data_IF_118492035345
#
_entry.id   IF_118492035345
#
_cell.length_a   1.000
_cell.length_b   1.000
_cell.length_c   1.000
_cell.angle_alpha   90.00
_cell.angle_beta   90.00
_cell.angle_gamma   90.00
#
_symmetry.space_group_name_H-M   'P 1'
#
loop_
_entity.id
_entity.type
_entity.pdbx_description
1 polymer ?
#
# COMPACT_ATOMS: atom_id res chain seq x y z
N UNK A 1 -97.62 -3.40 13.47
CA UNK A 1 -96.93 -2.40 13.27
C UNK A 1 -95.68 -2.56 13.68
N UNK A 2 -94.26 -2.62 12.76
CA UNK A 2 -93.94 -1.63 12.02
C UNK A 2 -92.28 -1.62 12.52
N UNK A 3 -91.18 -2.07 12.08
CA UNK A 3 -90.45 -2.00 10.63
C UNK A 3 -88.93 -1.51 11.44
N UNK A 4 -87.84 -2.24 10.63
CA UNK A 4 -86.83 -2.15 10.86
C UNK A 4 -85.37 -2.29 11.54
N UNK A 5 -84.55 -3.02 11.20
CA UNK A 5 -83.91 -3.23 10.23
C UNK A 5 -82.95 -3.88 10.40
N UNK A 6 -82.65 -5.08 9.41
CA UNK A 6 -81.66 -5.42 8.19
C UNK A 6 -80.39 -6.60 9.47
N UNK A 7 -80.31 -7.65 9.41
CA UNK A 7 -79.00 -8.15 9.39
C UNK A 7 -77.89 -8.13 8.30
N UNK A 8 -76.77 -8.60 8.76
CA UNK A 8 -75.66 -8.50 8.02
C UNK A 8 -73.98 -9.19 8.67
N UNK A 9 -74.42 -10.72 8.35
CA UNK A 9 -73.15 -10.97 8.47
C UNK A 9 -72.05 -10.77 7.51
N UNK A 10 -71.10 -10.41 7.27
CA UNK A 10 -69.67 -9.86 6.85
C UNK A 10 -68.47 -11.00 6.96
N UNK A 11 -68.24 -11.91 5.73
CA UNK A 11 -67.10 -12.83 5.44
C UNK A 11 -66.37 -11.59 4.94
N UNK A 12 -65.36 -11.44 5.92
CA UNK A 12 -63.82 -10.96 5.36
C UNK A 12 -63.28 -11.59 4.82
N UNK A 13 -62.94 -11.64 3.11
CA UNK A 13 -61.96 -12.97 2.46
C UNK A 13 -61.07 -12.00 2.15
N UNK A 14 -59.55 -12.00 2.72
CA UNK A 14 -58.64 -10.87 2.50
C UNK A 14 -58.08 -11.82 1.14
N UNK A 15 -57.83 -11.04 -0.24
CA UNK A 15 -57.11 -11.12 -1.77
C UNK A 15 -56.00 -10.28 -1.06
N UNK A 16 -54.91 -11.23 -1.03
CA UNK A 16 -53.57 -11.18 -0.83
C UNK A 16 -53.10 -10.77 -2.64
N UNK A 17 -53.28 -8.99 -3.07
CA UNK A 17 -52.50 -9.17 -4.48
C UNK A 17 -51.40 -9.13 -4.34
N UNK A 18 -50.55 -10.68 -4.83
CA UNK A 18 -49.61 -10.26 -4.93
C UNK A 18 -48.40 -9.57 -6.38
N UNK A 19 -48.31 -8.51 -6.32
CA UNK A 19 -47.58 -7.80 -6.73
C UNK A 19 -46.32 -8.39 -7.19
N UNK A 20 -46.06 -9.04 -8.79
CA UNK A 20 -45.07 -9.61 -8.84
C UNK A 20 -44.35 -8.65 -9.63
N UNK A 21 -43.60 -7.33 -8.92
CA UNK A 21 -42.65 -7.07 -9.29
C UNK A 21 -41.78 -7.56 -10.33
N UNK A 22 -41.22 -7.27 -12.08
CA UNK A 22 -40.75 -7.81 -12.69
C UNK A 22 -38.71 -7.76 -11.56
N UNK A 23 -38.65 -8.89 -11.15
CA UNK A 23 -37.24 -8.29 -11.33
C UNK A 23 -36.29 -8.47 -12.66
N UNK A 24 -35.80 -7.04 -12.33
CA UNK A 24 -34.71 -6.28 -13.94
C UNK A 24 -33.78 -6.43 -13.28
N UNK A 25 -33.38 -7.89 -13.31
CA UNK A 25 -32.30 -8.26 -13.45
C UNK A 25 -31.40 -7.60 -14.58
N UNK A 26 -30.81 -6.38 -14.32
CA UNK A 26 -29.79 -5.95 -15.47
C UNK A 26 -28.69 -6.35 -14.66
N UNK A 27 -27.98 -7.39 -16.10
CA UNK A 27 -26.76 -7.50 -16.15
C UNK A 27 -26.19 -6.18 -16.34
N UNK A 28 -25.57 -5.63 -15.16
CA UNK A 28 -24.58 -4.46 -15.32
C UNK A 28 -23.18 -5.75 -16.42
N UNK A 29 -23.20 -5.03 -17.92
CA UNK A 29 -21.94 -5.40 -18.61
C UNK A 29 -21.09 -4.66 -17.49
N UNK A 30 -19.78 -5.58 -16.79
CA UNK A 30 -19.13 -5.09 -16.09
C UNK A 30 -18.30 -4.68 -17.37
N UNK A 31 -18.20 -3.41 -17.73
CA UNK A 31 -17.21 -2.90 -18.14
C UNK A 31 -15.87 -3.31 -18.30
N UNK A 32 -15.42 -4.08 -18.51
CA UNK A 32 -13.76 -4.62 -18.40
C UNK A 32 -12.95 -3.10 -17.92
N UNK A 33 -13.01 -2.65 -16.43
CA UNK A 33 -11.95 -1.64 -16.49
C UNK A 33 -10.83 -1.98 -16.43
N UNK A 34 -9.91 -1.86 -17.68
CA UNK A 34 -8.51 -2.28 -18.08
C UNK A 34 -7.82 -1.31 -16.85
N UNK A 35 -7.01 -2.30 -15.99
CA UNK A 35 -6.06 -1.98 -15.29
C UNK A 35 -5.10 -1.65 -15.83
N UNK A 36 -4.33 -0.08 -15.39
CA UNK A 36 -3.29 0.36 -15.46
C UNK A 36 -2.00 -0.84 -15.78
N UNK A 37 -1.42 -0.70 -17.11
CA UNK A 37 -0.50 -1.55 -17.56
C UNK A 37 0.75 -1.84 -16.91
N UNK A 38 0.75 -1.19 -15.62
CA UNK A 38 1.86 -1.16 -15.03
C UNK A 38 1.67 -2.65 -13.51
N UNK A 39 -0.01 -2.70 -13.63
CA UNK A 39 -0.21 -3.81 -12.92
C UNK A 39 0.34 -5.05 -13.30
N UNK A 40 0.16 -6.06 -12.38
CA UNK A 40 0.80 -7.41 -12.82
C UNK A 40 -0.83 -8.35 -13.15
N UNK A 41 -0.93 -9.05 -13.99
CA UNK A 41 -1.85 -9.79 -14.48
C UNK A 41 -2.90 -10.16 -13.74
N UNK A 42 -2.55 -10.40 -12.44
CA UNK A 42 -2.97 -11.24 -11.27
C UNK A 42 -4.16 -9.98 -10.66
N UNK A 43 -3.98 -8.65 -10.99
CA UNK A 43 -4.67 -7.66 -10.13
C UNK A 43 -5.53 -6.77 -11.47
N UNK A 44 -6.45 -8.28 -11.07
CA UNK A 44 -7.88 -7.52 -12.14
C UNK A 44 -8.64 -6.30 -11.13
N UNK A 45 -9.78 -5.46 -12.01
CA UNK A 45 -10.48 -4.50 -11.30
C UNK A 45 -11.33 -5.69 -10.00
N UNK A 46 -11.91 -7.59 -10.69
CA UNK A 46 -12.56 -7.45 -9.66
C UNK A 46 -11.72 -7.67 -8.24
N UNK A 47 -10.31 -8.37 -8.62
CA UNK A 47 -9.19 -8.79 -7.46
C UNK A 47 -9.07 -7.90 -6.46
N UNK A 48 -8.85 -6.39 -7.27
CA UNK A 48 -8.34 -4.88 -6.41
C UNK A 48 -9.57 -4.40 -5.61
N UNK A 49 -10.91 -4.57 -6.15
CA UNK A 49 -12.10 -4.82 -5.35
C UNK A 49 -12.34 -5.46 -4.21
N UNK A 50 -11.87 -7.03 -4.48
CA UNK A 50 -11.60 -7.59 -3.18
C UNK A 50 -11.11 -7.30 -2.02
N UNK A 51 -9.86 -6.76 -2.74
CA UNK A 51 -8.49 -6.57 -1.29
C UNK A 51 -9.07 -4.90 -0.77
N UNK A 52 -9.71 -4.18 -1.67
CA UNK A 52 -9.59 -2.82 -1.40
C UNK A 52 -10.73 -2.42 0.25
N UNK A 53 -11.04 -3.24 0.58
CA UNK A 53 -11.62 -3.38 2.24
C UNK A 53 -10.48 -3.59 3.40
N UNK A 54 -9.36 -4.48 2.90
CA UNK A 54 -8.46 -4.13 3.79
C UNK A 54 -7.19 -3.40 4.00
N UNK A 55 -7.47 -2.68 2.72
CA UNK A 55 -6.11 -1.32 2.76
C UNK A 55 -6.87 -0.28 2.59
N UNK A 56 -8.11 0.49 1.85
CA UNK A 56 -8.58 1.35 1.70
C UNK A 56 -8.40 1.99 3.21
N UNK A 57 -7.88 1.49 4.56
CA UNK A 57 -7.80 2.44 5.58
C UNK A 57 -6.41 2.89 5.44
N UNK A 58 -5.53 2.78 4.42
CA UNK A 58 -3.97 3.13 4.56
C UNK A 58 -4.25 4.81 3.79
N UNK A 59 -4.56 4.57 2.51
CA UNK A 59 -4.57 5.83 1.59
C UNK A 59 -6.07 5.65 0.68
N UNK A 60 -5.45 6.55 -0.33
CA UNK A 60 -7.02 6.48 -1.60
C UNK A 60 -6.97 5.75 -2.74
N UNK A 61 -5.19 6.16 -2.82
CA UNK A 61 -5.23 5.18 -4.20
C UNK A 61 -5.11 3.66 -4.33
N UNK A 62 -5.58 3.08 -5.01
CA UNK A 62 -5.55 1.83 -5.71
C UNK A 62 -4.37 0.94 -5.91
N UNK A 63 -3.60 1.60 -6.34
CA UNK A 63 -1.59 1.39 -5.93
C UNK A 63 -1.29 1.24 -4.91
N UNK A 64 -1.80 1.35 -4.05
CA UNK A 64 -1.26 1.36 -2.36
C UNK A 64 -1.33 0.28 -1.63
N UNK A 65 -3.24 -0.30 -2.62
CA UNK A 65 -3.74 -1.57 -2.16
C UNK A 65 -2.93 -2.89 -2.53
N UNK A 66 -2.79 -2.38 -4.24
CA UNK A 66 -2.16 -3.41 -4.52
C UNK A 66 -0.50 -3.38 -4.18
N UNK A 67 0.21 -2.75 -4.09
CA UNK A 67 1.47 -2.85 -3.47
C UNK A 67 1.63 -2.99 -2.22
N UNK A 68 0.45 -3.22 -1.47
CA UNK A 68 0.59 -4.04 0.25
C UNK A 68 -0.01 -5.17 0.20
N UNK A 69 -0.66 -5.59 -0.90
CA UNK A 69 -0.82 -7.23 -1.19
C UNK A 69 0.33 -7.68 -1.98
N UNK A 70 1.15 -7.16 -2.59
CA UNK A 70 2.37 -8.15 -3.59
C UNK A 70 3.51 -8.05 -2.29
N UNK A 71 3.32 -7.23 -1.24
CA UNK A 71 4.24 -7.81 0.07
C UNK A 71 3.86 -8.69 0.70
N UNK A 72 2.70 -9.65 0.71
CA UNK A 72 2.45 -10.92 1.43
C UNK A 72 3.13 -12.06 0.94
N UNK A 73 3.68 -12.59 1.75
CA UNK A 73 4.32 -13.59 2.01
C UNK A 73 5.96 -13.47 0.85
N UNK A 74 6.16 -12.07 1.24
CA UNK A 74 7.60 -11.44 0.77
C UNK A 74 8.57 -11.12 1.93
N UNK A 75 9.81 -10.98 2.44
CA UNK A 75 9.89 -10.73 3.46
C UNK A 75 9.78 -8.96 3.81
N UNK A 76 8.88 -8.15 3.36
CA UNK A 76 8.13 -7.24 3.30
C UNK A 76 6.52 -7.55 4.22
N UNK A 77 6.95 -8.92 4.33
CA UNK A 77 4.93 -8.84 5.24
C UNK A 77 5.01 -8.39 6.50
N UNK A 78 6.16 -8.09 7.59
CA UNK A 78 6.57 -7.58 8.10
C UNK A 78 6.01 -5.61 8.20
N UNK A 79 6.55 -5.51 7.31
CA UNK A 79 6.45 -4.05 6.90
C UNK A 79 5.24 -3.90 6.31
N UNK A 80 4.32 -4.59 5.33
CA UNK A 80 2.60 -4.34 5.39
C UNK A 80 2.03 -4.59 6.59
N UNK A 81 2.63 -5.27 7.89
CA UNK A 81 1.45 -5.35 9.19
C UNK A 81 1.74 -3.84 9.96
N UNK A 82 3.01 -3.84 9.96
CA UNK A 82 2.99 -2.54 10.22
C UNK A 82 2.42 -1.72 9.59
N UNK A 83 2.35 -1.25 8.42
CA UNK A 83 1.92 -0.35 7.93
C UNK A 83 0.19 -0.54 7.90
N UNK A 84 -0.49 -2.02 8.11
CA UNK A 84 -1.40 -2.03 8.48
C UNK A 84 -1.92 -1.72 10.28
N UNK A 85 -1.15 -1.12 10.86
CA UNK A 85 -1.36 -0.87 11.95
C UNK A 85 -0.55 -1.47 13.32
N UNK A 86 0.19 -2.91 13.08
CA UNK A 86 1.03 -3.08 14.23
C UNK A 86 2.56 -2.56 14.02
N UNK A 87 2.04 -1.12 14.33
CA UNK A 87 3.42 0.01 14.32
C UNK A 87 3.06 0.43 15.94
N UNK A 88 3.87 1.37 16.27
CA UNK A 88 4.08 2.21 17.64
C UNK A 88 2.65 2.95 17.61
N UNK A 89 2.21 3.55 16.45
CA UNK A 89 0.80 4.20 16.94
C UNK A 89 -0.47 3.24 16.94
N UNK A 90 -0.51 2.15 16.95
CA UNK A 90 -1.51 1.27 16.95
C UNK A 90 -2.52 1.23 16.25
N UNK A 91 -2.10 2.36 14.90
CA UNK A 91 -3.64 2.66 13.59
C UNK A 91 -2.64 2.37 12.44
N UNK A 92 -3.47 2.27 11.22
CA UNK A 92 -2.88 2.32 9.91
C UNK A 92 -2.12 3.59 9.26
N UNK A 93 -0.98 3.37 8.92
CA UNK A 93 0.44 4.06 8.39
C UNK A 93 -0.90 4.96 7.49
N UNK A 94 -0.73 6.31 7.29
CA UNK A 94 -1.17 7.06 6.33
C UNK A 94 -0.70 7.26 4.73
N UNK A 95 -0.72 6.47 3.80
CA UNK A 95 0.21 6.85 2.59
C UNK A 95 -0.76 7.98 1.95
N UNK A 96 0.23 8.90 0.68
CA UNK A 96 -0.61 9.76 -0.12
C UNK A 96 1.18 10.21 -0.53
N UNK A 97 0.41 10.43 -2.13
CA UNK A 97 1.51 11.24 -2.79
C UNK A 97 1.57 12.94 -2.56
N UNK A 98 2.54 13.09 -2.41
CA UNK A 98 3.13 14.30 -1.21
C UNK A 98 3.96 15.40 -2.05
N UNK A 99 4.70 16.52 -2.61
CA UNK A 99 5.35 17.32 -2.84
C UNK A 99 6.11 17.28 -1.47
N UNK A 100 7.40 16.75 -1.79
CA UNK A 100 7.78 16.99 0.00
C UNK A 100 8.85 17.83 -0.16
N UNK A 101 9.41 19.17 -1.15
CA UNK A 101 10.01 20.34 -0.65
C UNK A 101 8.64 20.66 -0.32
N UNK A 102 7.83 20.70 -0.16
CA UNK A 102 6.39 21.81 0.58
C UNK A 102 6.65 21.33 1.74
N UNK A 103 7.29 20.20 2.86
CA UNK A 103 7.53 19.49 3.94
C UNK A 103 8.78 20.54 4.30
N UNK A 104 9.69 20.02 3.97
CA UNK A 104 10.91 20.79 3.80
C UNK A 104 11.87 20.98 3.04
N UNK A 105 12.25 22.15 1.95
CA UNK A 105 13.15 22.36 0.40
C UNK A 105 14.15 20.84 0.19
N UNK A 106 14.70 20.71 1.54
CA UNK A 106 16.23 19.68 1.71
C UNK A 106 15.64 18.46 1.23
N UNK A 107 13.94 17.51 1.72
CA UNK A 107 13.65 16.78 1.13
C UNK A 107 12.63 16.46 -0.38
N UNK A 108 12.95 17.79 -1.15
CA UNK A 108 12.04 17.69 -2.66
C UNK A 108 12.72 16.55 -3.65
N UNK A 109 14.44 16.13 -3.51
CA UNK A 109 14.50 15.39 -3.96
C UNK A 109 13.73 13.61 -3.49
N UNK A 110 13.70 13.50 -2.32
CA UNK A 110 13.54 12.28 -1.74
C UNK A 110 12.39 11.65 -2.57
N UNK A 111 12.60 10.04 -2.48
CA UNK A 111 11.35 9.34 -2.88
C UNK A 111 10.58 9.43 -2.33
N UNK A 112 10.61 9.11 -1.14
CA UNK A 112 9.43 8.62 0.29
C UNK A 112 10.07 9.38 1.27
N UNK A 113 9.24 9.57 2.08
CA UNK A 113 9.59 10.09 3.54
C UNK A 113 8.49 9.70 4.91
N UNK A 114 9.00 8.72 5.79
CA UNK A 114 8.34 8.28 6.82
C UNK A 114 8.03 9.75 7.89
N UNK A 115 6.56 10.32 8.61
CA UNK A 115 6.43 11.07 8.95
C UNK A 115 5.42 10.98 10.42
N UNK A 116 5.95 11.27 11.10
CA UNK A 116 5.13 11.22 12.55
C UNK A 116 4.16 12.44 12.38
N UNK A 117 3.24 12.77 13.16
CA UNK A 117 2.10 13.98 13.48
C UNK A 117 1.45 13.73 14.27
N UNK A 118 1.51 13.88 15.88
CA UNK A 118 0.86 13.53 16.79
C UNK A 118 1.17 12.10 16.62
N UNK A 119 -0.11 11.32 17.11
CA UNK A 119 -0.11 9.95 17.29
C UNK A 119 -0.62 9.30 15.90
N UNK A 120 -0.36 9.94 14.53
CA UNK A 120 -0.36 9.36 13.40
C UNK A 120 1.59 9.42 12.33
N UNK A 121 1.21 8.05 12.00
CA UNK A 121 2.08 8.24 11.24
C UNK A 121 1.74 8.48 9.84
N UNK A 122 3.07 8.46 9.06
CA UNK A 122 2.52 8.99 7.42
C UNK A 122 3.73 8.20 6.65
N UNK A 123 3.87 8.21 5.44
CA UNK A 123 4.73 7.92 4.51
C UNK A 123 3.78 8.37 3.55
N UNK A 124 4.63 9.51 2.81
CA UNK A 124 4.70 10.49 2.10
C UNK A 124 5.73 10.01 0.32
N UNK A 125 4.82 9.86 -0.44
CA UNK A 125 5.99 9.34 -1.57
C UNK A 125 5.90 10.41 -2.94
N UNK A 126 6.84 10.77 -2.92
CA UNK A 126 7.06 12.05 -3.96
C UNK A 126 6.07 11.58 -5.72
N UNK A 127 5.44 12.87 -5.75
CA UNK A 127 4.95 12.42 -6.48
C UNK A 127 5.30 12.07 -8.22
N UNK A 128 6.36 12.08 -8.53
CA UNK A 128 7.35 11.62 -9.28
C UNK A 128 7.05 10.39 -9.52
N UNK A 129 6.13 9.56 -9.16
CA UNK A 129 6.50 8.28 -8.93
C UNK A 129 5.02 7.99 -9.02
N UNK A 130 3.87 8.41 -9.42
CA UNK A 130 2.78 7.81 -9.50
C UNK A 130 2.24 6.82 -10.16
N UNK A 131 3.07 6.74 -11.25
CA UNK A 131 2.90 6.01 -12.54
C UNK A 131 3.75 5.07 -12.17
N UNK A 132 4.43 4.67 -10.79
CA UNK A 132 5.18 3.60 -10.57
C UNK A 132 4.81 2.33 -10.70
N UNK A 133 5.31 1.60 -11.42
CA UNK A 133 4.60 0.15 -11.17
C UNK A 133 4.34 -0.36 -9.49
N UNK A 134 3.56 -1.29 -9.03
CA UNK A 134 3.13 -1.13 -7.55
C UNK A 134 3.72 -2.33 -6.99
N UNK A 135 4.67 -3.29 -7.38
CA UNK A 135 5.72 -3.50 -7.30
C UNK A 135 7.17 -2.95 -6.45
N UNK A 136 7.57 -2.06 -7.41
CA UNK A 136 8.28 -1.09 -7.04
C UNK A 136 7.82 -0.01 -5.51
N UNK A 137 6.68 0.19 -5.73
CA UNK A 137 6.27 0.90 -4.66
C UNK A 137 6.32 -0.66 -3.29
N UNK A 138 5.91 -0.86 -3.32
CA UNK A 138 5.71 -2.07 -2.64
C UNK A 138 7.28 -2.32 -1.81
N UNK A 139 8.43 -2.44 -3.02
CA UNK A 139 9.69 -2.04 -2.01
C UNK A 139 9.91 -0.86 -0.77
N UNK A 140 9.69 0.29 -1.78
CA UNK A 140 9.82 1.68 -0.92
C UNK A 140 8.65 1.77 0.04
N UNK A 141 7.89 1.28 0.27
CA UNK A 141 7.30 1.13 1.28
C UNK A 141 7.18 0.33 2.26
N UNK A 142 8.09 -0.78 2.15
CA UNK A 142 8.75 -2.06 2.91
C UNK A 142 9.91 -1.03 3.47
N UNK A 143 10.48 -0.35 3.13
CA UNK A 143 11.36 0.50 3.57
C UNK A 143 10.87 1.70 4.71
N UNK A 144 10.38 2.22 4.02
CA UNK A 144 9.19 3.55 4.79
C UNK A 144 8.57 2.82 6.07
N UNK A 145 7.80 1.95 5.94
CA UNK A 145 7.41 1.01 7.40
C UNK A 145 8.41 1.05 8.70
N UNK A 146 9.66 0.92 8.01
CA UNK A 146 10.64 0.70 9.52
C UNK A 146 10.83 1.65 10.32
N UNK A 147 10.70 3.17 9.91
CA UNK A 147 10.67 4.19 10.10
C UNK A 147 9.30 4.69 10.91
N UNK A 148 9.32 4.56 12.36
CA UNK A 148 8.19 4.42 13.30
C UNK A 148 8.05 5.63 13.98
N UNK A 149 8.98 6.44 14.13
CA UNK A 149 9.74 7.24 15.03
C UNK A 149 10.54 8.29 14.57
N UNK A 150 10.81 9.48 15.93
CA UNK A 150 11.33 10.33 15.44
C UNK A 150 13.44 10.34 15.42
N UNK A 151 13.57 8.81 15.66
CA UNK A 151 14.74 8.79 15.45
C UNK A 151 15.21 8.19 14.20
N UNK A 152 16.72 8.74 13.67
CA UNK A 152 16.54 7.22 12.33
C UNK A 152 18.46 7.65 12.14
N UNK A 153 19.07 6.45 12.10
CA UNK A 153 20.50 6.11 11.53
C UNK A 153 21.09 5.63 10.69
N UNK A 154 22.56 5.66 11.12
CA UNK A 154 22.90 4.80 9.84
C UNK A 154 22.57 3.38 9.96
N UNK A 155 22.78 2.50 10.83
CA UNK A 155 22.22 1.38 10.93
C UNK A 155 20.88 1.29 10.71
N UNK A 156 20.16 1.83 10.91
CA UNK A 156 18.05 1.77 10.77
C UNK A 156 18.24 1.93 9.01
N UNK A 157 18.87 3.19 8.27
CA UNK A 157 18.93 3.14 6.89
C UNK A 157 19.43 2.10 6.44
N UNK A 158 20.53 1.36 6.65
CA UNK A 158 21.20 0.30 5.95
C UNK A 158 20.33 -1.25 6.08
N UNK A 159 19.65 -1.42 7.52
CA UNK A 159 18.46 -2.39 7.50
C UNK A 159 17.21 -2.10 6.22
N UNK A 160 16.77 -0.73 6.30
CA UNK A 160 15.87 -0.08 5.39
C UNK A 160 16.15 -0.75 3.95
N UNK A 161 17.43 -0.02 3.39
CA UNK A 161 17.40 -0.54 2.50
C UNK A 161 17.94 -1.58 2.08
N UNK A 162 18.39 -2.71 3.09
CA UNK A 162 18.31 -3.66 2.53
C UNK A 162 17.38 -4.72 2.45
N UNK A 163 16.33 -4.51 3.53
CA UNK A 163 14.95 -4.57 3.54
C UNK A 163 13.64 -4.91 2.22
N UNK A 164 14.23 -3.15 1.60
CA UNK A 164 13.18 -2.87 0.48
C UNK A 164 14.23 -3.49 -0.98
N UNK A 165 15.80 -4.03 -1.23
CA UNK A 165 15.99 -4.49 -1.96
C UNK A 165 16.34 -6.19 -1.81
N UNK A 166 16.18 -6.80 -0.65
CA UNK A 166 15.01 -8.08 -0.84
C UNK A 166 13.80 -7.79 -1.41
N UNK A 167 12.93 -7.23 -0.81
CA UNK A 167 11.69 -7.08 -1.43
C UNK A 167 11.63 -7.14 -2.51
N UNK A 168 12.10 -6.46 -3.14
CA UNK A 168 12.57 -5.76 -4.87
C UNK A 168 12.93 -7.28 -5.28
N UNK A 169 13.74 -8.09 -5.05
CA UNK A 169 14.38 -8.86 -5.65
C UNK A 169 13.35 -10.13 -5.61
N UNK A 170 12.52 -10.52 -4.63
CA UNK A 170 11.50 -11.36 -4.20
C UNK A 170 10.40 -10.95 -5.56
N UNK A 171 9.94 -9.53 -5.72
CA UNK A 171 8.69 -9.49 -6.30
C UNK A 171 9.04 -9.60 -7.74
N UNK A 172 10.36 -9.20 -8.06
CA UNK A 172 10.66 -9.51 -9.73
C UNK A 172 10.53 -10.81 -10.23
N UNK A 173 10.54 -11.32 -9.19
CA UNK A 173 10.39 -12.85 -9.25
C UNK A 173 9.00 -13.79 -9.68
N UNK A 174 7.90 -13.01 -8.31
CA UNK A 174 7.03 -13.44 -8.53
C UNK A 174 6.21 -12.77 -9.60
N UNK A 175 6.55 -11.85 -9.85
CA UNK A 175 6.03 -10.31 -11.02
C UNK A 175 6.77 -10.03 -11.84
N UNK A 176 7.64 -10.77 -12.86
CA UNK A 176 8.66 -10.14 -13.73
C UNK A 176 8.28 -8.68 -14.37
N UNK A 177 6.64 -8.88 -14.65
CA UNK A 177 6.43 -7.58 -15.55
C UNK A 177 6.48 -6.39 -14.98
N UNK A 178 6.61 -5.92 -13.65
CA UNK A 178 6.92 -4.91 -12.79
C UNK A 178 8.36 -4.51 -13.00
N UNK A 179 9.17 -5.55 -13.61
CA UNK A 179 10.54 -4.76 -13.97
C UNK A 179 10.30 -4.20 -15.43
N UNK A 180 9.63 -2.83 -15.44
CA UNK A 180 10.03 -2.30 -16.87
C UNK A 180 11.18 -1.52 -17.41
N UNK A 181 12.44 -1.53 -16.43
CA UNK A 181 13.42 -0.93 -16.34
C UNK A 181 13.70 0.52 -16.95
N UNK A 182 12.60 1.15 -17.19
CA UNK A 182 12.01 2.80 -17.67
C UNK A 182 11.59 3.64 -16.43
N UNK A 183 10.88 2.72 -15.38
CA UNK A 183 10.32 3.98 -14.87
C UNK A 183 11.29 4.35 -13.44
N UNK A 184 11.96 5.81 -12.98
CA UNK A 184 12.85 5.97 -11.92
C UNK A 184 12.94 5.25 -10.78
N UNK A 185 11.96 4.98 -10.60
CA UNK A 185 11.94 4.04 -9.00
C UNK A 185 12.19 3.06 -9.43
N UNK A 186 11.82 2.20 -10.31
CA UNK A 186 12.43 1.06 -11.14
C UNK A 186 14.00 0.49 -10.98
N UNK A 187 14.37 1.76 -11.82
CA UNK A 187 15.90 1.88 -11.92
C UNK A 187 16.65 1.91 -10.07
N UNK A 188 16.08 2.91 -9.79
CA UNK A 188 16.28 2.57 -8.23
C UNK A 188 16.43 1.33 -7.43
N UNK A 189 15.06 0.92 -7.89
CA UNK A 189 15.20 -0.64 -6.95
C UNK A 189 16.10 -1.59 -7.69
N UNK A 190 16.36 -1.75 -9.43
CA UNK A 190 17.28 -2.65 -9.58
C UNK A 190 18.83 -2.08 -9.22
N UNK A 191 18.97 -0.95 -8.96
CA UNK A 191 20.37 -0.66 -8.55
C UNK A 191 20.78 -1.40 -7.24
N UNK A 192 19.58 -1.21 -6.18
CA UNK A 192 19.70 -1.64 -4.76
C UNK A 192 19.66 -3.22 -4.88
N UNK A 193 18.68 -3.68 -5.71
CA UNK A 193 19.39 -5.14 -5.54
C UNK A 193 20.59 -5.74 -6.56
N UNK A 194 21.29 -5.25 -7.15
CA UNK A 194 22.52 -5.69 -8.27
C UNK A 194 23.26 -5.29 -6.78
N UNK A 195 22.85 -4.38 -5.41
CA UNK A 195 24.41 -4.04 -4.66
C UNK A 195 23.87 -5.49 -3.54
N UNK A 196 23.12 -5.78 -3.39
CA UNK A 196 21.95 -6.95 -2.44
C UNK A 196 22.10 -8.21 -3.25
N UNK A 197 22.70 -8.48 -4.32
CA UNK A 197 22.84 -9.60 -5.37
C UNK A 197 24.57 -9.68 -5.34
N UNK A 198 25.38 -9.04 -5.17
CA UNK A 198 26.60 -8.71 -5.49
C UNK A 198 27.22 -8.75 -4.29
N UNK A 199 26.11 -8.61 -2.70
CA UNK A 199 26.61 -8.99 -1.47
C UNK A 199 26.68 -10.10 -0.74
N UNK A 200 26.23 -11.31 -2.15
CA UNK A 200 26.01 -12.24 -1.47
C UNK A 200 24.34 -12.34 -0.77
N UNK A 201 23.16 -11.05 -1.00
CA UNK A 201 22.22 -11.72 -0.54
C UNK A 201 22.19 -10.96 0.90
N UNK A 202 23.31 -10.18 1.39
CA UNK A 202 23.22 -9.11 2.31
C UNK A 202 23.26 -7.68 2.48
N UNK A 203 23.79 -7.02 3.45
CA UNK A 203 23.99 -5.73 3.33
C UNK A 203 25.42 -5.05 3.70
N UNK A 204 26.03 -5.84 2.92
CA UNK A 204 27.54 -5.38 2.38
C UNK A 204 27.77 -4.64 2.02
N UNK A 205 27.09 -4.35 0.46
CA UNK A 205 27.31 -3.11 -0.40
C UNK A 205 25.80 -2.09 -0.04
N UNK A 206 24.93 -2.57 0.07
CA UNK A 206 24.37 -1.55 0.53
C UNK A 206 24.62 -0.45 1.98
N UNK A 207 25.10 -1.12 2.87
CA UNK A 207 25.69 -0.30 3.72
C UNK A 207 27.05 0.46 3.97
N UNK A 208 27.78 -0.09 2.54
CA UNK A 208 28.57 1.48 2.19
C UNK A 208 28.07 2.08 1.22
N UNK A 209 26.66 2.05 0.56
CA UNK A 209 26.64 3.07 0.28
C UNK A 209 25.41 4.00 0.47
N UNK A 210 24.97 3.66 1.76
CA UNK A 210 23.94 4.19 3.19
C UNK A 210 25.08 4.99 3.78
N UNK A 211 26.27 4.39 3.89
CA UNK A 211 27.50 5.05 4.60
C UNK A 211 28.08 6.60 3.50
N UNK A 212 27.99 6.56 2.76
CA UNK A 212 28.41 7.48 1.43
C UNK A 212 27.29 8.45 1.13
N UNK A 213 26.03 8.49 1.56
CA UNK A 213 25.30 8.69 1.10
C UNK A 213 25.41 10.20 1.60
N UNK A 214 25.16 11.11 1.14
CA UNK A 214 25.60 12.88 1.20
C UNK A 214 24.53 13.66 1.79
N UNK A 215 23.42 12.59 1.97
CA UNK A 215 21.43 12.61 2.70
C UNK A 215 21.85 12.21 4.63
N UNK A 216 22.72 11.41 4.60
CA UNK A 216 22.72 10.78 5.62
C UNK A 216 24.29 10.99 6.65
N UNK A 217 25.29 11.77 5.81
CA UNK A 217 26.16 12.39 6.56
C UNK A 217 26.05 12.56 8.05
N UNK A 218 25.06 13.24 8.55
CA UNK A 218 25.01 13.71 9.90
C UNK A 218 24.21 12.77 10.65
N UNK A 219 23.46 11.33 10.12
CA UNK A 219 23.28 10.46 11.10
C UNK A 219 23.55 9.90 11.91
N UNK A 220 23.44 9.55 13.16
CA UNK A 220 24.35 9.00 13.93
C UNK A 220 24.24 7.26 13.67
N UNK A 221 25.25 6.40 14.46
CA UNK A 221 25.76 5.22 13.89
C UNK A 221 24.36 4.42 14.06
N UNK A 222 23.66 4.89 15.25
CA UNK A 222 22.73 4.20 15.22
C UNK A 222 20.97 4.50 16.18
N UNK A 223 20.22 4.02 16.24
CA UNK A 223 18.84 4.32 16.60
C UNK A 223 18.41 3.48 17.64
N UNK A 224 17.29 3.81 18.57
CA UNK A 224 16.73 2.95 19.47
C UNK A 224 15.95 1.73 18.57
N UNK A 225 16.20 0.24 18.69
CA UNK A 225 15.74 -0.56 18.45
C UNK A 225 16.75 -1.17 16.98
N UNK A 226 18.22 -0.49 16.91
CA UNK A 226 18.90 -0.71 15.78
C UNK A 226 19.98 -0.63 16.52
N UNK A 227 20.33 -0.75 17.35
CA UNK A 227 21.54 -0.78 18.43
C UNK A 227 22.68 -2.25 18.29
N UNK A 228 21.86 -3.06 17.55
CA UNK A 228 22.73 -4.49 17.91
C UNK A 228 23.09 -4.49 16.22
N UNK A 229 23.01 -4.12 15.23
CA UNK A 229 23.13 -4.15 13.72
C UNK A 229 24.35 -3.88 12.83
#
# INVERSE_FOLDING_TARGET
MDSKQLQKILFITTTVLALQLPALSAKKNEELIEMPKTYPAKYTSQYVKQITPMYKSVGKDEVFYVALDMLKGTNGEFSRNAILGNNLSGRPVKIEFRDLGTINPDYAKFDALGWKKNKQLFIFINPRHKDAPPGALAALLSHEALHQDEYNSLAEETYAWTMEASVWYEIVKLYPESNDELHPLVVRENTLKKLFERGGYSNKYIKKTVMSNEGYKNLPSTSPGFEDL
#
